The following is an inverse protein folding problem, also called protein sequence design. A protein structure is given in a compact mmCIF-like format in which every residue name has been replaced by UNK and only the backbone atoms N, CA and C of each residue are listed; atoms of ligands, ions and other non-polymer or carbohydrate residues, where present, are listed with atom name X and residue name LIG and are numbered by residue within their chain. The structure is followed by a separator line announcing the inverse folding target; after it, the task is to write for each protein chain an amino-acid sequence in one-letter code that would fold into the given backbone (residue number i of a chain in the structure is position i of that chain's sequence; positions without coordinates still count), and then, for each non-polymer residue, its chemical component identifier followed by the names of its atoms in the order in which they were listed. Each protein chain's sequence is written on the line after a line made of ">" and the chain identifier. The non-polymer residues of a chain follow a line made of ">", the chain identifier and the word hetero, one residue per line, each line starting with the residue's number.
data_IF_818271631262
#
_entry.id   IF_818271631262
#
_cell.length_a   1.000
_cell.length_b   1.000
_cell.length_c   1.000
_cell.angle_alpha   90.00
_cell.angle_beta   90.00
_cell.angle_gamma   90.00
#
_symmetry.space_group_name_H-M   'P 1'
#
loop_
_entity.id
_entity.type
_entity.pdbx_description
1 polymer ?
#
# COMPACT_ATOMS: atom_id res chain seq x y z
N UNK A 1 18.26 7.43 -10.01
CA UNK A 1 18.15 5.94 -9.35
C UNK A 1 17.10 5.28 -8.96
N UNK A 2 17.01 4.63 -8.00
CA UNK A 2 15.55 3.64 -7.90
C UNK A 2 13.78 4.38 -7.32
N UNK A 3 14.27 5.39 -6.49
CA UNK A 3 13.40 6.61 -5.96
C UNK A 3 12.90 7.44 -7.71
N UNK A 4 14.03 7.56 -8.07
CA UNK A 4 13.25 8.85 -9.20
C UNK A 4 12.69 7.63 -10.14
N UNK A 5 13.07 6.30 -10.61
CA UNK A 5 12.05 5.40 -11.31
C UNK A 5 11.26 5.35 -10.87
N UNK A 6 10.77 5.45 -9.72
CA UNK A 6 9.18 5.17 -9.26
C UNK A 6 8.54 6.41 -9.14
N UNK A 7 8.83 7.09 -8.87
CA UNK A 7 8.62 8.61 -9.43
C UNK A 7 8.02 8.93 -10.65
N UNK A 8 8.97 8.56 -11.10
CA UNK A 8 8.56 8.76 -13.29
C UNK A 8 7.22 7.63 -13.24
N UNK A 9 7.75 6.24 -12.76
CA UNK A 9 6.81 5.41 -13.27
C UNK A 9 5.17 5.82 -12.75
N UNK A 10 5.02 6.39 -11.35
CA UNK A 10 4.10 7.07 -11.01
C UNK A 10 2.96 7.80 -12.06
N UNK A 11 4.01 8.74 -12.08
CA UNK A 11 3.66 10.12 -12.99
C UNK A 11 3.54 9.68 -14.29
N UNK A 12 4.34 8.40 -14.75
CA UNK A 12 4.04 8.74 -15.92
C UNK A 12 2.36 7.65 -16.25
N UNK A 13 2.53 7.32 -15.27
CA UNK A 13 1.31 6.06 -15.23
C UNK A 13 -0.04 6.92 -15.30
N UNK A 14 0.01 8.08 -14.54
CA UNK A 14 -0.98 8.85 -13.83
C UNK A 14 -1.32 10.43 -15.38
N UNK A 15 -0.12 10.52 -16.17
CA UNK A 15 -0.43 10.72 -17.19
C UNK A 15 -1.19 10.19 -18.27
N UNK A 16 -0.76 8.44 -18.26
CA UNK A 16 -1.09 7.88 -19.26
C UNK A 16 -3.24 7.98 -18.90
N UNK A 17 -3.08 7.68 -18.21
CA UNK A 17 -4.38 7.75 -17.05
C UNK A 17 -4.84 8.76 -17.70
N UNK A 18 -5.04 10.23 -17.39
CA UNK A 18 -5.47 11.36 -18.09
C UNK A 18 -5.81 11.34 -19.38
N UNK A 19 -4.57 10.80 -20.21
CA UNK A 19 -5.51 10.96 -22.02
C UNK A 19 -6.25 9.63 -21.74
N UNK A 20 -5.93 8.59 -21.11
CA UNK A 20 -7.32 7.51 -21.02
C UNK A 20 -8.61 8.03 -20.72
N UNK A 21 -8.81 9.42 -20.46
CA UNK A 21 -9.95 10.50 -19.76
C UNK A 21 -10.34 9.54 -18.54
N UNK A 22 -9.58 9.18 -17.56
CA UNK A 22 -9.71 8.61 -16.18
C UNK A 22 -9.84 9.93 -14.95
N UNK A 23 -10.95 11.22 -15.45
CA UNK A 23 -11.31 12.02 -14.89
C UNK A 23 -11.66 11.56 -13.28
N UNK A 24 -12.42 10.72 -13.34
CA UNK A 24 -13.46 10.35 -12.02
C UNK A 24 -13.33 9.34 -11.12
N UNK A 25 -12.68 8.22 -12.05
CA UNK A 25 -11.75 7.10 -11.29
C UNK A 25 -10.25 6.71 -11.26
N UNK A 26 -10.00 6.80 -9.84
CA UNK A 26 -8.66 6.32 -9.28
C UNK A 26 -8.08 5.30 -9.04
N UNK A 27 -7.13 4.91 -8.70
CA UNK A 27 -6.39 3.61 -7.96
C UNK A 27 -5.64 4.43 -6.71
N UNK A 28 -5.98 3.10 -5.86
CA UNK A 28 -4.37 3.08 -4.79
C UNK A 28 -3.50 2.31 -5.54
N UNK A 29 -2.18 2.63 -4.97
CA UNK A 29 -1.23 1.26 -5.62
C UNK A 29 -0.17 1.77 -4.84
N UNK A 30 0.45 0.25 -4.41
CA UNK A 30 1.62 -0.05 -3.74
C UNK A 30 2.38 -1.14 -4.70
N UNK A 31 3.95 -0.78 -4.97
CA UNK A 31 5.03 -1.20 -5.44
C UNK A 31 6.04 -1.65 -4.79
N UNK A 32 6.57 -3.47 -4.44
CA UNK A 32 7.24 -3.31 -4.22
C UNK A 32 8.39 -3.88 -4.93
N UNK A 33 9.94 -4.04 -4.97
CA UNK A 33 11.22 -4.17 -6.21
C UNK A 33 12.38 -4.53 -5.60
N UNK A 34 12.70 -6.20 -5.31
CA UNK A 34 13.84 -6.14 -4.64
C UNK A 34 14.64 -5.84 -5.79
N UNK A 35 16.24 -5.58 -5.36
CA UNK A 35 17.33 -5.31 -6.21
C UNK A 35 18.39 -6.77 -5.69
N UNK A 36 18.81 -6.93 -6.93
CA UNK A 36 20.09 -7.92 -6.32
C UNK A 36 21.38 -7.38 -6.34
N UNK A 37 22.09 -7.15 -5.75
CA UNK A 37 23.35 -6.75 -5.73
C UNK A 37 24.45 -7.87 -4.97
N UNK A 38 24.97 -8.55 -5.82
CA UNK A 38 25.31 -10.29 -4.51
C UNK A 38 24.42 -10.65 -3.98
N UNK A 39 25.30 -10.58 -3.02
CA UNK A 39 24.91 -11.57 -1.65
C UNK A 39 24.11 -10.56 -1.09
N UNK A 40 23.60 -9.21 -1.38
CA UNK A 40 22.40 -7.91 -0.36
C UNK A 40 21.59 -7.94 -1.42
N UNK A 41 20.42 -8.02 -1.01
CA UNK A 41 18.81 -7.91 -1.59
C UNK A 41 18.51 -6.55 -0.59
N UNK A 42 18.14 -5.40 -1.48
CA UNK A 42 17.27 -4.55 -1.46
C UNK A 42 16.03 -4.68 -1.66
N UNK A 43 14.84 -4.61 -1.04
CA UNK A 43 13.78 -4.09 -1.02
C UNK A 43 13.20 -2.52 -1.05
N UNK A 44 13.07 -1.91 -2.24
CA UNK A 44 12.24 -0.97 -2.49
C UNK A 44 10.88 -1.11 -2.39
N UNK A 45 10.04 -0.06 -1.52
CA UNK A 45 8.89 0.39 -1.36
C UNK A 45 8.42 1.79 -2.74
N UNK A 46 7.18 1.33 -3.17
CA UNK A 46 6.48 2.94 -3.19
C UNK A 46 5.01 3.10 -2.64
N UNK A 47 3.89 3.61 -2.22
CA UNK A 47 3.14 3.59 -2.62
C UNK A 47 2.37 5.17 -2.56
N UNK A 48 0.81 5.00 -2.86
CA UNK A 48 -0.11 6.16 -3.26
C UNK A 48 -1.01 5.72 -3.09
N UNK A 49 -2.31 5.89 -1.93
CA UNK A 49 -3.26 5.55 -1.29
C UNK A 49 -3.01 5.00 0.00
N UNK A 50 -3.81 4.28 0.26
CA UNK A 50 -4.04 3.25 2.17
C UNK A 50 -3.65 1.60 1.45
N UNK A 51 -3.62 1.19 0.01
CA UNK A 51 -2.88 -0.04 0.42
C UNK A 51 -1.93 -0.20 1.00
N UNK A 52 -1.32 -1.41 1.40
CA UNK A 52 0.11 -1.15 2.22
C UNK A 52 0.80 -2.32 2.51
N UNK A 53 2.18 -2.16 2.48
CA UNK A 53 3.07 -3.46 2.18
C UNK A 53 3.75 -3.14 3.95
N UNK A 54 3.55 -4.60 4.30
CA UNK A 54 4.35 -4.87 5.52
C UNK A 54 4.98 -6.27 5.55
N UNK A 55 6.69 -5.91 5.97
CA UNK A 55 7.51 -7.24 6.09
C UNK A 55 7.55 -7.71 7.56
N UNK A 56 7.38 -9.04 7.32
CA UNK A 56 7.66 -9.91 8.32
C UNK A 56 9.24 -9.90 8.86
N UNK A 57 9.98 -9.54 10.05
CA UNK A 57 11.10 -9.72 10.28
C UNK A 57 11.11 -9.91 11.94
N UNK A 58 11.64 -11.38 12.22
CA UNK A 58 11.61 -11.74 13.28
C UNK A 58 10.40 -12.25 13.74
N UNK A 59 9.55 -12.29 13.22
CA UNK A 59 7.92 -12.76 13.21
C UNK A 59 7.23 -11.48 13.98
N UNK A 60 7.77 -10.38 13.55
CA UNK A 60 7.52 -8.74 13.98
C UNK A 60 6.90 -8.11 12.55
N UNK A 61 5.76 -7.26 12.93
CA UNK A 61 5.74 -6.22 11.41
C UNK A 61 6.59 -5.37 11.68
N UNK A 62 7.00 -5.25 10.40
CA UNK A 62 7.32 -3.66 9.84
C UNK A 62 6.42 -3.53 9.14
N UNK A 63 6.17 -2.04 8.54
CA UNK A 63 5.03 -1.54 8.19
C UNK A 63 6.38 -0.74 6.74
N UNK A 64 6.22 -1.28 5.80
CA UNK A 64 6.77 -0.73 4.70
C UNK A 64 6.48 0.37 3.67
N UNK A 65 4.96 0.73 4.25
CA UNK A 65 4.35 1.97 3.16
C UNK A 65 3.39 2.76 4.56
N UNK A 66 3.06 3.82 3.96
CA UNK A 66 2.09 5.16 4.84
C UNK A 66 0.67 5.56 4.04
N UNK A 67 -0.21 4.93 4.86
CA UNK A 67 -1.39 4.74 4.25
C UNK A 67 -1.63 6.51 4.16
N UNK A 68 -1.96 7.10 3.01
CA UNK A 68 -2.32 8.20 2.79
C UNK A 68 -3.94 8.54 2.75
N UNK A 69 -4.48 8.20 3.37
CA UNK A 69 -6.20 8.33 4.21
C UNK A 69 -6.47 9.91 4.82
N UNK A 70 -7.35 10.42 4.14
CA UNK A 70 -7.81 12.03 3.91
C UNK A 70 -7.51 12.51 5.47
N UNK A 71 -7.40 11.83 6.73
CA UNK A 71 -7.52 12.73 7.96
C UNK A 71 -5.93 12.21 8.41
N UNK A 72 -4.93 11.54 7.64
CA UNK A 72 -3.55 11.94 7.96
C UNK A 72 -2.82 13.34 8.29
N UNK A 73 -2.53 13.35 9.54
CA UNK A 73 -2.05 15.12 9.64
C UNK A 73 -0.99 15.92 8.39
N UNK A 74 0.07 15.05 7.84
CA UNK A 74 0.77 15.64 6.86
C UNK A 74 -0.38 15.68 5.69
N UNK A 75 -1.26 14.73 5.30
CA UNK A 75 -2.07 14.85 4.29
C UNK A 75 -2.71 16.01 4.50
N UNK A 76 -3.28 16.29 5.31
CA UNK A 76 -4.55 17.16 5.82
C UNK A 76 -3.81 18.96 5.94
N UNK A 77 -2.65 18.63 6.06
CA UNK A 77 -2.03 19.79 5.83
C UNK A 77 -1.42 20.38 4.49
N UNK A 78 -1.33 19.43 3.52
CA UNK A 78 -0.53 19.06 2.40
C UNK A 78 -1.95 19.68 1.40
N UNK A 79 -3.14 19.01 1.57
CA UNK A 79 -4.91 19.57 1.05
C UNK A 79 -4.91 21.46 1.19
N UNK A 80 -5.04 21.38 2.52
CA UNK A 80 -5.28 22.58 2.95
C UNK A 80 -4.00 23.29 2.27
N UNK A 81 -3.13 22.91 2.42
CA UNK A 81 -2.14 24.42 1.25
C UNK A 81 -2.39 24.36 -0.09
N UNK A 82 -2.76 23.49 -0.39
CA UNK A 82 -3.34 23.37 -1.99
C UNK A 82 -4.74 23.39 -2.07
N UNK A 83 -5.43 24.67 -1.01
CA UNK A 83 -6.71 24.72 -1.10
C UNK A 83 -8.16 23.78 -1.02
N UNK A 84 -7.67 22.56 -0.74
CA UNK A 84 -9.05 21.86 -0.48
C UNK A 84 -9.10 21.80 1.25
N UNK A 85 -10.15 20.89 1.28
CA UNK A 85 -10.15 20.83 2.65
C UNK A 85 -10.52 18.96 3.07
N UNK A 86 -10.70 18.60 4.34
CA UNK A 86 -10.99 17.53 4.94
C UNK A 86 -12.80 17.54 5.45
N UNK A 87 -13.30 16.89 5.16
CA UNK A 87 -14.77 16.51 5.30
C UNK A 87 -15.29 15.20 6.08
N UNK A 88 -15.72 14.85 6.62
CA UNK A 88 -16.09 13.46 7.40
C UNK A 88 -14.53 12.74 6.66
N UNK A 89 -13.43 12.74 7.19
CA UNK A 89 -12.21 12.14 6.81
C UNK A 89 -12.45 11.73 4.95
N UNK A 90 -12.68 12.85 4.70
CA UNK A 90 -12.63 12.33 3.01
C UNK A 90 -12.13 13.95 2.04
N UNK A 91 -11.33 13.80 1.83
CA UNK A 91 -10.39 15.42 0.68
C UNK A 91 -11.81 16.03 -0.15
N UNK A 92 -12.37 17.11 0.34
CA UNK A 92 -13.35 17.51 -0.10
C UNK A 92 -14.79 17.15 -0.04
N UNK A 93 -14.68 16.48 0.90
CA UNK A 93 -16.11 15.27 1.69
C UNK A 93 -15.99 14.05 0.36
N UNK A 94 -15.18 13.77 -0.39
CA UNK A 94 -15.51 13.20 -1.71
C UNK A 94 -14.34 11.91 -1.49
N UNK A 95 -13.10 11.72 -1.56
CA UNK A 95 -12.53 10.87 -1.38
C UNK A 95 -11.88 10.35 -0.07
N UNK A 96 -12.00 8.94 0.20
CA UNK A 96 -11.15 8.64 1.68
C UNK A 96 -9.53 8.63 1.72
N UNK A 97 -9.33 8.54 0.36
CA UNK A 97 -8.04 8.45 0.20
C UNK A 97 -7.45 9.98 -0.55
N UNK A 98 -5.93 10.74 -0.10
CA UNK A 98 -5.40 11.79 -0.65
C UNK A 98 -4.21 11.65 -1.57
N UNK A 99 -4.09 9.98 -1.73
CA UNK A 99 -2.98 10.30 -2.66
C UNK A 99 -3.49 8.91 -3.56
N UNK A 100 -3.56 9.42 -5.38
CA UNK A 100 -3.84 8.26 -5.76
C UNK A 100 -3.21 8.57 -7.66
N UNK A 101 -3.13 7.06 -8.89
CA UNK A 101 -3.26 7.35 -9.64
C UNK A 101 -4.78 7.35 -10.10
N UNK A 102 -4.76 8.40 -11.76
CA UNK A 102 -5.80 9.22 -12.06
C UNK A 102 -6.67 10.28 -11.08
N UNK A 103 -8.08 9.44 -10.64
CA UNK A 103 -8.69 11.35 -9.81
C UNK A 103 -8.70 12.69 -10.37
N UNK A 104 -8.16 12.87 -11.85
CA UNK A 104 -7.87 14.19 -12.17
C UNK A 104 -9.09 15.13 -12.14
N UNK A 105 -9.86 15.40 -11.91
CA UNK A 105 -10.93 15.96 -11.57
C UNK A 105 -10.75 16.39 -9.99
N UNK A 106 -9.71 15.50 -9.15
CA UNK A 106 -9.28 16.38 -7.85
C UNK A 106 -7.56 16.53 -7.99
N UNK A 107 -7.21 16.11 -8.98
CA UNK A 107 -5.80 16.25 -8.97
C UNK A 107 -5.04 17.19 -8.22
N UNK A 108 -5.38 18.72 -8.32
CA UNK A 108 -4.95 19.79 -7.26
C UNK A 108 -4.87 19.23 -5.92
N UNK A 109 -5.78 18.17 -5.30
CA UNK A 109 -5.80 17.81 -4.08
C UNK A 109 -5.43 16.72 -4.12
N UNK A 110 -5.28 15.58 -4.84
CA UNK A 110 -4.82 14.53 -5.08
C UNK A 110 -3.59 14.23 -5.47
N UNK A 111 -2.39 14.00 -4.98
CA UNK A 111 -1.01 13.38 -5.14
C UNK A 111 -1.07 11.91 -5.89
N UNK A 112 -0.39 11.77 -6.84
CA UNK A 112 0.22 10.95 -7.49
C UNK A 112 1.79 10.44 -7.04
N UNK A 113 2.27 11.87 -6.48
CA UNK A 113 3.68 11.35 -5.52
C UNK A 113 3.65 10.39 -4.93
N UNK A 114 3.98 9.36 -4.53
CA UNK A 114 4.47 7.80 -3.75
C UNK A 114 5.09 8.87 -2.47
N UNK A 115 4.90 8.05 -1.32
CA UNK A 115 5.79 7.54 -0.04
C UNK A 115 6.48 6.71 -0.71
N UNK A 116 7.59 6.70 -0.21
CA UNK A 116 9.17 5.36 -0.32
C UNK A 116 9.49 4.82 1.04
N UNK A 117 9.91 3.53 0.73
CA UNK A 117 11.26 3.20 1.76
C UNK A 117 12.23 2.31 1.26
N UNK A 118 13.32 1.96 2.09
CA UNK A 118 14.57 1.04 1.72
C UNK A 118 14.59 0.28 2.34
N UNK A 119 14.62 -0.58 2.26
CA UNK A 119 15.20 -1.76 3.68
C UNK A 119 16.06 -2.55 2.75
N UNK A 120 17.58 -3.19 3.42
CA UNK A 120 18.15 -3.84 3.31
C UNK A 120 18.02 -5.41 4.37
N UNK A 121 17.56 -6.14 3.27
CA UNK A 121 17.26 -7.54 3.46
C UNK A 121 18.20 -8.21 4.05
N UNK A 122 17.60 -9.27 5.51
CA UNK A 122 18.55 -9.88 5.76
C UNK A 122 17.55 -11.79 6.36
N UNK A 123 18.66 -12.26 6.48
CA UNK A 123 17.98 -13.73 6.60
C UNK A 123 16.90 -14.16 7.92
N UNK A 124 16.47 -12.89 8.77
CA UNK A 124 15.56 -13.12 10.00
C UNK A 124 14.36 -12.27 8.64
N UNK A 125 14.22 -11.80 7.54
CA UNK A 125 13.32 -11.68 6.95
C UNK A 125 12.63 -12.40 5.86
N UNK A 126 11.44 -12.94 6.40
CA UNK A 126 10.99 -14.01 6.47
C UNK A 126 9.89 -14.15 5.02
N UNK A 127 8.79 -13.03 4.78
CA UNK A 127 7.95 -12.85 4.07
C UNK A 127 7.23 -11.63 3.86
N UNK A 128 6.63 -10.84 2.73
CA UNK A 128 5.93 -9.68 2.82
C UNK A 128 4.33 -9.89 2.22
N UNK A 129 3.67 -9.20 3.14
CA UNK A 129 2.02 -9.00 3.17
C UNK A 129 1.94 -7.87 2.16
N UNK A 130 1.37 -8.01 0.92
CA UNK A 130 0.87 -6.69 0.22
C UNK A 130 -0.78 -6.88 0.08
N UNK A 131 -1.92 -6.06 0.56
CA UNK A 131 -2.91 -5.75 0.35
C UNK A 131 -3.78 -4.33 0.35
N UNK A 132 -5.10 -4.51 -0.07
CA UNK A 132 -5.51 -3.13 0.01
C UNK A 132 -6.41 -3.25 1.38
N UNK A 133 -7.34 -1.73 1.75
CA UNK A 133 -7.52 -1.46 2.94
C UNK A 133 -8.64 -2.59 3.21
N UNK A 134 -9.00 -3.14 2.38
CA UNK A 134 -10.30 -4.32 2.29
C UNK A 134 -9.87 -5.24 3.85
N UNK A 135 -8.72 -5.78 3.98
CA UNK A 135 -7.87 -5.71 4.85
C UNK A 135 -7.61 -5.44 5.62
N UNK A 136 -6.42 -4.34 5.87
CA UNK A 136 -6.44 -3.91 6.96
C UNK A 136 -7.41 -2.79 7.64
N UNK A 137 -8.21 -2.67 7.45
CA UNK A 137 -9.59 -2.05 8.47
C UNK A 137 -9.78 -3.16 9.11
N UNK A 138 -9.33 -4.06 9.09
CA UNK A 138 -10.46 -5.46 9.98
C UNK A 138 -9.10 -6.48 10.78
N UNK A 139 -8.30 -6.23 10.23
CA UNK A 139 -6.92 -6.71 10.42
C UNK A 139 -5.27 -6.17 11.13
N UNK A 140 -4.62 -5.89 12.10
CA UNK A 140 -3.63 -5.47 12.10
C UNK A 140 -2.03 -5.92 11.66
N UNK A 141 -1.26 -5.33 11.69
CA UNK A 141 -0.21 -5.33 10.76
C UNK A 141 0.39 -7.06 11.51
N UNK A 142 0.81 -6.75 12.76
CA UNK A 142 1.37 -7.63 13.77
C UNK A 142 0.17 -9.12 13.81
N UNK A 143 -1.46 -9.10 13.82
CA UNK A 143 -2.07 -10.23 13.45
C UNK A 143 -1.82 -10.64 11.78
N UNK A 144 -1.75 -9.99 11.13
CA UNK A 144 -1.49 -10.76 9.88
C UNK A 144 -0.38 -11.01 9.42
N UNK A 145 0.72 -10.73 10.36
CA UNK A 145 2.22 -11.14 10.22
C UNK A 145 2.04 -12.50 11.23
N UNK A 146 1.61 -12.57 12.45
CA UNK A 146 1.46 -13.89 13.08
C UNK A 146 0.65 -14.78 12.33
N UNK A 147 0.11 -14.56 11.88
CA UNK A 147 -1.42 -15.49 11.33
C UNK A 147 -0.42 -16.01 10.02
N UNK A 148 0.36 -15.52 9.41
CA UNK A 148 0.54 -16.23 8.22
C UNK A 148 1.90 -16.56 8.52
N UNK A 149 2.87 -16.15 9.68
CA UNK A 149 4.13 -17.00 10.43
C UNK A 149 3.69 -18.34 10.50
N UNK A 150 2.71 -18.52 11.36
CA UNK A 150 1.89 -19.95 11.60
C UNK A 150 1.63 -20.68 10.91
N UNK A 151 1.62 -20.24 9.89
CA UNK A 151 0.90 -21.30 8.68
C UNK A 151 2.12 -21.74 7.86
N UNK A 152 3.01 -20.98 7.59
CA UNK A 152 4.24 -21.43 6.82
C UNK A 152 5.04 -21.60 7.84
N UNK A 153 4.93 -22.02 9.15
CA UNK A 153 5.72 -22.94 9.88
C UNK A 153 5.10 -24.05 9.99
N UNK A 154 3.97 -24.31 9.25
CA UNK A 154 3.26 -25.79 9.12
C UNK A 154 3.34 -25.94 7.33
N UNK A 155 4.24 -25.72 6.84
CA UNK A 155 4.65 -25.86 5.33
C UNK A 155 2.94 -25.25 4.24
N UNK A 156 2.36 -24.02 5.27
CA UNK A 156 1.35 -24.14 4.14
C UNK A 156 1.34 -22.92 3.09
N UNK A 157 1.16 -23.38 1.59
CA UNK A 157 1.34 -22.57 0.50
C UNK A 157 0.89 -21.40 0.64
N UNK A 158 2.04 -19.94 0.24
CA UNK A 158 1.36 -19.46 0.59
C UNK A 158 0.60 -18.49 -0.33
N UNK A 159 0.18 -19.19 -1.39
CA UNK A 159 -1.20 -18.64 -2.02
C UNK A 159 -2.76 -19.11 -1.54
N UNK A 160 -2.22 -20.23 -0.76
CA UNK A 160 -3.65 -21.18 0.55
C UNK A 160 -3.22 -19.94 1.76
N UNK A 161 -2.34 -19.23 2.03
CA UNK A 161 -2.71 -18.44 3.19
C UNK A 161 -3.11 -16.90 2.78
N UNK A 162 -2.81 -16.43 1.55
CA UNK A 162 -3.23 -15.35 1.07
C UNK A 162 -4.98 -15.49 1.10
N UNK A 163 -5.46 -16.33 0.21
CA UNK A 163 -7.14 -16.73 0.51
C UNK A 163 -7.42 -17.13 2.09
N UNK A 164 -6.90 -17.39 3.14
CA UNK A 164 -7.50 -17.58 4.42
C UNK A 164 -7.33 -16.09 5.02
N UNK A 165 -6.20 -15.05 4.29
CA UNK A 165 -6.41 -13.85 5.30
C UNK A 165 -7.51 -13.41 4.44
N UNK A 166 -7.96 -13.63 3.06
CA UNK A 166 -9.18 -12.68 2.97
C UNK A 166 -10.17 -13.43 3.70
N UNK A 167 -10.43 -14.75 3.47
CA UNK A 167 -11.68 -15.39 4.30
C UNK A 167 -10.89 -14.92 5.72
N UNK A 168 -10.36 -14.59 6.50
CA UNK A 168 -10.06 -13.54 7.92
C UNK A 168 -11.02 -12.61 8.02
N UNK A 169 -10.86 -11.67 6.64
CA UNK A 169 -11.18 -10.14 6.34
C UNK A 169 -12.77 -9.81 6.53
N UNK A 170 -13.07 -11.31 5.73
CA UNK A 170 -14.59 -11.34 5.58
C UNK A 170 -15.01 -11.76 6.42
N UNK A 171 -14.42 -12.98 7.53
CA UNK A 171 -15.30 -13.35 9.03
C UNK A 171 -15.34 -11.86 9.63
N UNK A 172 -14.31 -11.36 9.48
CA UNK A 172 -14.13 -10.13 10.49
C UNK A 172 -15.50 -8.75 10.09
N UNK A 173 -16.31 -9.23 8.55
CA UNK A 173 -17.16 -8.22 8.11
C UNK A 173 -16.41 -7.06 7.29
N UNK A 174 -15.68 -7.21 6.83
CA UNK A 174 -15.25 -6.62 5.93
C UNK A 174 -15.92 -6.24 4.49
N UNK A 175 -16.54 -5.48 4.29
CA UNK A 175 -17.22 -5.07 3.27
C UNK A 175 -16.86 -3.89 2.01
N UNK A 176 -15.64 -4.10 1.86
CA UNK A 176 -14.89 -3.88 0.91
C UNK A 176 -14.26 -5.18 0.03
N UNK A 177 -14.11 -4.53 -1.19
CA UNK A 177 -12.95 -5.54 -1.89
C UNK A 177 -11.54 -6.12 -1.47
N UNK A 178 -11.40 -7.29 -1.13
CA UNK A 178 -10.03 -7.67 -0.65
C UNK A 178 -9.14 -8.43 -1.33
N UNK A 179 -8.07 -8.02 -1.58
CA UNK A 179 -7.02 -8.16 -2.48
C UNK A 179 -6.33 -8.55 -1.91
N UNK A 180 -5.38 -9.79 -1.59
CA UNK A 180 -3.78 -10.06 -0.40
C UNK A 180 -2.99 -10.55 -1.40
N UNK A 181 -1.83 -10.85 -1.16
CA UNK A 181 -0.73 -10.98 -1.98
C UNK A 181 0.46 -11.23 -0.68
N UNK A 182 0.75 -13.04 -0.68
CA UNK A 182 1.91 -13.32 0.23
C UNK A 182 2.89 -13.62 -0.13
N UNK A 183 3.83 -13.15 0.23
CA UNK A 183 5.31 -13.33 -0.85
C UNK A 183 6.73 -14.13 0.32
N UNK A 184 6.75 -14.71 -0.06
CA UNK A 184 8.28 -15.59 0.65
C UNK A 184 9.45 -14.74 0.36
N UNK A 185 10.22 -14.84 1.60
CA UNK A 185 11.69 -13.96 0.82
C UNK A 185 12.42 -14.79 0.84
#
# INVERSE_FOLDING_TARGET
>A
NVLDAFTNAYRRTDLELLEAKCHYVGSTVVTCYIRHNGRCRTLYTANAGDARAVLSRNSCAIRLTFDHKANAPEEQKRIGQSGGFVAANRVNGVLSVSRALGDHAMKYVVSCDPFYTEYELNDTDSFIIIACDGLWDVVSDDEAVQFVSEKLAKAIDPQVISRKLVKLALDRNSTDNISVMVVKL
#
